data_IF_185236201475
#
_entry.id   IF_185236201475
#
_cell.length_a   1.000
_cell.length_b   1.000
_cell.length_c   1.000
_cell.angle_alpha   90.00
_cell.angle_beta   90.00
_cell.angle_gamma   90.00
#
_symmetry.space_group_name_H-M   'P 1'
#
loop_
_entity.id
_entity.type
_entity.pdbx_description
1 polymer ?
#
# COMPACT_ATOMS: atom_id res chain seq x y z
N UNK A 1 -5.21 -26.08 -12.91
CA UNK A 1 -3.68 -25.54 -13.78
C UNK A 1 -3.18 -24.50 -13.08
N UNK A 2 -2.92 -24.33 -11.56
CA UNK A 2 -2.30 -22.93 -11.33
C UNK A 2 -0.83 -22.91 -12.34
N UNK A 3 -0.99 -21.44 -12.96
CA UNK A 3 0.11 -21.31 -14.03
C UNK A 3 1.66 -21.04 -13.67
N UNK A 4 2.39 -22.33 -14.36
CA UNK A 4 3.59 -22.43 -13.46
C UNK A 4 3.89 -20.63 -13.33
N UNK A 5 3.79 -19.61 -13.53
CA UNK A 5 4.56 -18.53 -13.56
C UNK A 5 4.22 -17.61 -12.36
N UNK A 6 2.53 -18.39 -11.47
CA UNK A 6 1.96 -17.75 -10.19
C UNK A 6 3.02 -18.68 -9.14
N UNK A 7 3.41 -19.93 -9.67
CA UNK A 7 4.21 -20.47 -8.72
C UNK A 7 5.74 -20.21 -8.49
N UNK A 8 6.34 -19.55 -9.67
CA UNK A 8 7.46 -19.02 -9.91
C UNK A 8 7.91 -17.82 -8.87
N UNK A 9 6.31 -17.04 -9.05
CA UNK A 9 6.32 -15.60 -8.51
C UNK A 9 5.96 -16.32 -6.64
N UNK A 10 5.67 -16.93 -6.45
CA UNK A 10 5.55 -17.27 -4.94
C UNK A 10 6.91 -17.90 -4.62
N UNK A 11 7.49 -18.11 -5.49
CA UNK A 11 9.09 -18.98 -5.08
C UNK A 11 9.62 -18.08 -4.85
N UNK A 12 9.69 -17.25 -6.15
CA UNK A 12 10.66 -15.74 -5.53
C UNK A 12 10.52 -14.78 -4.89
N UNK A 13 9.01 -14.64 -4.82
CA UNK A 13 8.40 -14.19 -3.23
C UNK A 13 8.88 -14.74 -1.60
N UNK A 14 9.02 -15.83 -1.64
CA UNK A 14 9.50 -16.57 -0.51
C UNK A 14 10.99 -16.79 -0.01
N UNK A 15 11.52 -16.69 -0.81
CA UNK A 15 13.38 -16.41 -1.16
C UNK A 15 13.13 -15.11 -0.29
N UNK A 16 12.61 -14.07 -1.76
CA UNK A 16 12.58 -12.27 -0.98
C UNK A 16 12.05 -12.09 0.33
N UNK A 17 11.33 -12.86 0.55
CA UNK A 17 10.32 -13.00 2.59
C UNK A 17 11.49 -13.50 3.26
N UNK A 18 12.90 -13.81 3.19
CA UNK A 18 13.39 -14.04 4.12
C UNK A 18 14.16 -13.16 4.32
N UNK A 19 14.05 -12.46 5.43
CA UNK A 19 14.91 -11.09 6.19
C UNK A 19 16.25 -11.38 6.13
N UNK A 20 16.53 -11.07 5.05
CA UNK A 20 18.72 -10.77 4.58
C UNK A 20 18.96 -9.44 4.30
N UNK A 21 19.96 -8.80 5.04
CA UNK A 21 20.68 -7.99 4.81
C UNK A 21 20.36 -7.22 3.15
N UNK A 22 20.52 -8.12 2.12
CA UNK A 22 20.26 -7.71 0.69
C UNK A 22 19.04 -7.20 1.04
N UNK A 23 17.75 -7.76 1.14
CA UNK A 23 16.50 -7.25 1.05
C UNK A 23 16.25 -6.02 1.82
N UNK A 24 17.15 -5.68 2.52
CA UNK A 24 16.92 -4.37 3.79
C UNK A 24 16.07 -2.99 3.11
N UNK A 25 16.32 -2.60 1.78
CA UNK A 25 15.82 -1.95 0.92
C UNK A 25 14.02 -2.12 0.67
N UNK A 26 14.06 -3.40 0.43
CA UNK A 26 12.80 -3.96 0.34
C UNK A 26 11.85 -3.69 1.73
N UNK A 27 12.37 -4.30 2.60
CA UNK A 27 11.57 -4.33 3.71
C UNK A 27 11.35 -3.19 4.81
N UNK A 28 12.41 -1.97 4.58
CA UNK A 28 12.78 -0.72 5.29
C UNK A 28 11.04 0.18 4.41
N UNK A 29 11.30 0.10 2.73
CA UNK A 29 10.70 0.50 1.96
C UNK A 29 8.90 -0.14 2.41
N UNK A 30 8.83 -1.60 2.46
CA UNK A 30 7.65 -1.91 2.96
C UNK A 30 7.25 -1.69 4.53
N UNK A 31 7.89 -1.75 5.32
CA UNK A 31 7.85 -1.42 6.80
C UNK A 31 6.91 -0.09 6.91
N UNK A 32 8.13 1.00 6.48
CA UNK A 32 7.64 1.99 7.00
C UNK A 32 6.00 2.76 6.37
N UNK A 33 5.71 2.45 4.83
CA UNK A 33 4.56 2.83 4.67
C UNK A 33 3.48 1.23 4.79
N UNK A 34 3.45 0.31 5.46
CA UNK A 34 2.92 -0.96 6.27
C UNK A 34 2.59 0.21 7.68
N UNK A 35 3.55 0.60 8.16
CA UNK A 35 3.65 1.83 9.59
C UNK A 35 2.44 2.67 9.35
N UNK A 36 2.58 3.24 8.63
CA UNK A 36 1.10 4.26 8.34
C UNK A 36 0.33 3.83 8.06
N UNK A 37 -0.22 2.76 7.18
CA UNK A 37 -1.38 2.47 6.81
C UNK A 37 -2.24 1.86 8.49
N UNK A 38 -1.00 0.98 9.03
CA UNK A 38 -2.11 0.52 10.59
C UNK A 38 -2.15 1.42 11.05
N UNK A 39 -1.49 2.84 10.99
CA UNK A 39 -1.71 3.53 12.18
C UNK A 39 -3.16 4.12 11.84
N UNK A 40 -3.48 4.35 10.69
CA UNK A 40 -4.65 4.61 10.03
C UNK A 40 -5.81 3.59 9.91
N UNK A 41 -5.74 2.46 10.21
CA UNK A 41 -6.38 1.63 10.54
C UNK A 41 -6.93 1.28 12.32
N UNK A 42 -5.85 1.76 12.73
CA UNK A 42 -6.11 1.60 14.26
C UNK A 42 -7.00 2.69 14.66
N UNK A 43 -6.75 4.25 13.96
CA UNK A 43 -7.75 5.58 14.57
C UNK A 43 -8.69 4.82 14.05
N UNK A 44 -8.94 4.59 12.65
CA UNK A 44 -10.45 4.45 12.11
C UNK A 44 -11.36 3.06 13.23
N UNK A 45 -10.59 2.06 13.41
CA UNK A 45 -11.21 1.23 14.77
C UNK A 45 -11.50 1.56 15.89
N UNK A 46 -10.89 2.54 16.56
CA UNK A 46 -11.15 3.33 17.71
C UNK A 46 -11.98 4.96 17.58
N UNK A 47 -12.09 5.59 16.61
CA UNK A 47 -12.13 6.37 16.35
C UNK A 47 -13.53 6.93 15.74
N UNK A 48 -13.47 5.60 14.48
CA UNK A 48 -14.42 5.93 13.42
C UNK A 48 -13.85 6.92 12.21
N UNK A 49 -14.85 6.95 11.33
CA UNK A 49 -13.91 7.67 9.96
C UNK A 49 -14.25 9.19 10.49
N UNK A 50 -13.66 10.09 10.16
CA UNK A 50 -13.29 11.87 10.49
C UNK A 50 -12.74 12.49 9.62
N UNK A 51 -12.98 13.74 9.31
CA UNK A 51 -12.43 14.78 8.45
C UNK A 51 -11.01 14.86 8.68
N UNK A 52 -10.40 14.32 10.10
CA UNK A 52 -8.90 14.64 10.04
C UNK A 52 -8.25 13.31 10.06
N UNK A 53 -9.02 12.34 9.99
CA UNK A 53 -8.41 10.90 9.79
C UNK A 53 -8.27 10.91 7.60
N UNK A 54 -9.33 11.36 7.42
CA UNK A 54 -9.06 11.43 6.27
C UNK A 54 -8.32 12.13 5.51
N UNK A 55 -7.79 13.35 6.00
CA UNK A 55 -6.73 14.16 5.32
C UNK A 55 -5.85 13.40 5.90
N UNK A 56 -5.14 12.79 7.06
CA UNK A 56 -4.03 11.64 7.08
C UNK A 56 -3.91 10.76 6.24
N UNK A 57 -5.06 9.88 6.04
CA UNK A 57 -5.24 9.31 4.77
C UNK A 57 -4.52 9.75 3.60
N UNK A 58 -5.41 10.69 3.05
CA UNK A 58 -4.55 11.48 1.41
C UNK A 58 -3.27 12.17 1.88
N UNK A 59 -2.74 12.25 2.85
CA UNK A 59 -1.87 12.89 3.32
C UNK A 59 -0.33 11.29 3.01
N UNK A 60 -0.60 10.74 3.48
CA UNK A 60 0.09 9.11 3.72
C UNK A 60 -0.22 8.54 1.89
N UNK A 61 -1.32 8.46 1.57
CA UNK A 61 -1.15 8.49 -0.08
C UNK A 61 -0.62 8.76 -0.93
N UNK A 62 -0.36 10.35 -0.71
CA UNK A 62 0.27 11.17 -1.62
C UNK A 62 1.49 10.57 -1.46
N UNK A 63 1.80 10.58 -0.23
CA UNK A 63 3.72 10.68 0.20
C UNK A 63 4.35 9.34 -0.58
N UNK A 64 3.17 8.13 -0.59
CA UNK A 64 3.09 7.29 -1.15
C UNK A 64 3.60 6.98 -2.70
N UNK A 65 2.62 7.48 -2.82
CA UNK A 65 2.37 8.03 -4.51
C UNK A 65 4.03 8.70 -5.54
N UNK A 66 4.39 9.70 -4.58
CA UNK A 66 5.86 10.60 -4.97
C UNK A 66 7.21 9.83 -4.52
N UNK A 67 6.76 9.14 -3.57
CA UNK A 67 8.22 8.06 -3.22
C UNK A 67 8.69 7.19 -4.63
N UNK A 68 7.97 6.75 -5.07
CA UNK A 68 7.61 5.50 -6.07
C UNK A 68 8.31 6.19 -7.42
N UNK A 69 7.78 7.35 -7.70
CA UNK A 69 9.21 8.19 -8.96
C UNK A 69 9.42 8.57 -8.60
N UNK A 70 9.90 9.00 -7.18
CA UNK A 70 11.26 9.87 -7.07
C UNK A 70 12.65 8.94 -7.08
N UNK A 71 12.18 7.40 -6.54
CA UNK A 71 13.26 6.67 -6.88
C UNK A 71 13.00 6.23 -8.39
N UNK A 72 11.93 5.78 -9.25
CA UNK A 72 12.66 5.87 -10.58
C UNK A 72 13.02 6.92 -11.25
N UNK A 73 12.91 8.22 -10.78
CA UNK A 73 13.61 9.58 -11.56
C UNK A 73 15.20 9.45 -10.88
N UNK A 74 15.59 8.69 -10.20
CA UNK A 74 16.34 9.10 -9.56
C UNK A 74 17.54 7.56 -10.13
N UNK A 75 16.81 6.78 -10.54
CA UNK A 75 17.48 5.50 -11.25
C UNK A 75 17.56 5.73 -12.80
N UNK A 76 16.64 6.47 -13.53
CA UNK A 76 16.65 6.52 -14.39
C UNK A 76 17.42 7.97 -14.75
N UNK A 77 17.67 8.76 -14.09
CA UNK A 77 18.80 10.26 -14.27
C UNK A 77 19.77 10.15 -13.81
N UNK A 78 20.17 9.23 -12.61
CA UNK A 78 20.97 9.13 -11.73
C UNK A 78 21.98 8.07 -11.48
N UNK A 79 21.84 7.14 -10.93
CA UNK A 79 23.12 6.04 -10.49
C UNK A 79 22.53 4.63 -11.44
N UNK A 80 21.40 5.00 -12.11
CA UNK A 80 20.91 3.66 -13.22
C UNK A 80 19.49 2.88 -11.96
N UNK A 81 19.33 2.40 -12.93
CA UNK A 81 17.76 0.97 -12.10
C UNK A 81 18.91 -0.08 -11.38
N UNK A 82 19.58 0.10 -10.16
CA UNK A 82 20.35 -0.64 -9.18
C UNK A 82 19.14 -2.08 -8.40
N UNK A 83 19.83 -2.57 -8.19
CA UNK A 83 19.02 -4.05 -7.25
C UNK A 83 18.49 -3.41 -6.39
N UNK A 84 19.11 -2.46 -5.57
CA UNK A 84 18.17 -1.66 -3.91
C UNK A 84 17.23 -0.55 -4.87
N UNK A 85 17.39 0.10 -5.76
CA UNK A 85 16.08 0.79 -6.32
C UNK A 85 14.97 0.34 -6.65
N UNK A 86 14.88 -1.56 -7.17
CA UNK A 86 14.10 -1.91 -7.87
C UNK A 86 13.39 -3.05 -6.31
N UNK A 87 14.71 -3.44 -5.45
CA UNK A 87 13.79 -3.37 -4.34
C UNK A 87 12.90 -2.65 -3.41
N UNK A 88 13.45 -1.36 -3.51
CA UNK A 88 12.55 0.21 -2.94
C UNK A 88 11.30 0.10 -3.49
N UNK A 89 11.29 -0.08 -4.64
CA UNK A 89 10.28 0.12 -6.03
C UNK A 89 8.73 -1.09 -5.44
N UNK A 90 9.54 -2.42 -5.01
CA UNK A 90 9.12 -3.81 -4.94
C UNK A 90 8.37 -3.73 -3.84
N UNK A 91 9.05 -3.05 -2.54
CA UNK A 91 8.42 -2.69 -0.95
C UNK A 91 7.45 -1.69 -1.11
N UNK A 92 7.53 -0.84 -1.97
CA UNK A 92 6.19 0.14 -2.33
C UNK A 92 4.80 -0.17 -2.30
N UNK A 93 5.15 -1.30 -3.63
CA UNK A 93 4.13 -1.84 -4.31
C UNK A 93 3.19 -1.90 -3.66
N UNK A 94 3.12 -3.27 -2.83
CA UNK A 94 2.32 -3.81 -1.57
C UNK A 94 1.38 -3.02 -0.77
N UNK A 95 2.42 -1.44 -0.18
CA UNK A 95 1.83 -0.43 0.40
C UNK A 95 0.75 0.78 -0.46
N UNK A 96 1.16 0.46 -1.64
CA UNK A 96 -0.13 1.14 -2.64
C UNK A 96 -1.17 0.71 -3.08
N UNK A 97 -0.83 -0.67 -3.17
CA UNK A 97 -2.64 -1.51 -2.99
C UNK A 97 -3.49 -1.76 -1.65
N UNK A 98 -2.57 -1.59 -0.57
CA UNK A 98 -3.10 -1.94 0.60
C UNK A 98 -3.85 0.35 0.88
N UNK A 99 -3.01 1.12 0.58
CA UNK A 99 -4.25 2.27 0.21
C UNK A 99 -5.26 2.13 -0.64
N UNK A 100 -4.99 1.92 -1.94
CA UNK A 100 -6.33 1.30 -2.77
C UNK A 100 -7.11 0.35 -2.13
N UNK A 101 -7.47 -0.68 -1.17
CA UNK A 101 -7.65 -1.26 -0.45
C UNK A 101 -8.92 -0.59 0.51
N UNK A 102 -7.83 0.26 1.69
CA UNK A 102 -8.30 1.16 2.36
C UNK A 102 -9.39 2.19 1.75
N UNK A 103 -9.16 2.86 0.54
CA UNK A 103 -10.27 3.77 -0.13
C UNK A 103 -11.17 3.14 -0.97
N UNK A 104 -11.18 1.89 -0.91
CA UNK A 104 -12.37 1.56 -1.70
C UNK A 104 -13.04 0.56 -0.48
N UNK A 105 -12.71 0.38 0.57
CA UNK A 105 -13.55 -0.08 1.89
C UNK A 105 -14.04 0.88 2.90
N UNK A 106 -13.39 1.97 2.70
CA UNK A 106 -13.74 3.60 3.39
C UNK A 106 -15.10 4.26 2.89
N UNK A 107 -14.28 4.16 1.58
CA UNK A 107 -15.18 5.37 0.22
C UNK A 107 -16.26 4.63 -0.49
N UNK A 108 -16.25 3.27 -1.10
CA UNK A 108 -17.14 2.62 -1.70
C UNK A 108 -17.57 1.81 -0.84
N UNK A 109 -17.56 0.98 0.05
CA UNK A 109 -18.74 0.27 0.70
C UNK A 109 -19.43 0.67 1.59
N UNK A 110 -19.07 2.00 2.10
CA UNK A 110 -19.96 2.99 2.91
C UNK A 110 -21.22 3.69 1.72
N UNK A 111 -20.94 3.44 0.75
CA UNK A 111 -21.69 4.12 -0.76
C UNK A 111 -23.05 3.30 -0.64
N UNK A 112 -22.73 2.22 -0.56
CA UNK A 112 -23.60 0.63 -0.20
C UNK A 112 -24.58 1.03 0.77
N UNK A 113 -24.11 1.64 2.13
CA UNK A 113 -24.93 1.35 3.03
C UNK A 113 -26.06 2.63 3.20
N UNK A 114 -25.56 3.42 2.42
CA UNK A 114 -26.09 5.17 2.62
C UNK A 114 -27.27 4.98 1.25
N UNK A 115 -27.06 3.83 0.40
CA UNK A 115 -28.13 4.14 -0.75
C UNK A 115 -29.41 2.87 -0.64
N UNK A 116 -29.16 1.90 0.56
CA UNK A 116 -29.99 1.39 1.12
C UNK A 116 -31.14 2.03 1.83
N UNK A 117 -31.27 3.25 1.68
CA UNK A 117 -32.84 3.47 1.38
C UNK A 117 -34.16 2.66 1.40
N UNK A 118 -34.27 1.64 2.36
CA UNK A 118 -35.42 0.36 2.35
C UNK A 118 -36.94 1.56 2.02
N UNK A 119 -37.75 0.62 1.05
CA UNK A 119 -39.07 1.88 1.24
C UNK A 119 -40.22 1.89 2.36
N UNK A 120 -39.89 1.86 3.74
CA UNK A 120 -40.62 2.38 4.78
C UNK A 120 -40.35 2.77 5.70
N UNK A 121 -40.57 4.23 5.68
CA UNK A 121 -40.78 5.23 7.08
C UNK A 121 -41.88 5.90 6.92
N UNK A 122 -42.48 5.66 7.63
CA UNK A 122 -44.41 6.15 7.00
C UNK A 122 -44.20 8.12 8.15
#
# INVERSE_FOLDING_TARGET
>A
MISTTIQSLCETLSYYLIPSPEWSPFWDSLYDGLGTCMIVWIQLYFFGMSNNITIQLTGFIAMHLVTFPIVAWHAYYGDGWTEEAVDRCLGIVPVLVLDVVTVWFLYWRRGEKTDYNGPFKG
#
